data_IF_460850115468
#
_entry.id   IF_460850115468
#
_cell.length_a   1.000
_cell.length_b   1.000
_cell.length_c   1.000
_cell.angle_alpha   90.00
_cell.angle_beta   90.00
_cell.angle_gamma   90.00
#
_symmetry.space_group_name_H-M   'P 1'
#
loop_
_entity.id
_entity.type
_entity.pdbx_description
1 polymer ?
#
# COMPACT_ATOMS: atom_id res chain seq x y z
N UNK A 1 -13.02 37.65 16.50
CA UNK A 1 -12.83 37.15 17.50
C UNK A 1 -11.79 35.65 16.82
N UNK A 2 -10.67 35.32 16.34
CA UNK A 2 -10.67 34.29 15.75
C UNK A 2 -10.87 33.00 16.67
N UNK A 3 -11.48 31.80 16.34
CA UNK A 3 -12.52 30.90 16.82
C UNK A 3 -11.30 30.10 17.34
N UNK A 4 -10.46 30.10 18.29
CA UNK A 4 -9.38 28.92 19.46
C UNK A 4 -10.04 27.50 19.26
N UNK A 5 -9.78 26.99 18.86
CA UNK A 5 -9.99 25.31 19.12
C UNK A 5 -8.65 25.05 20.04
N UNK A 6 -9.25 24.89 20.70
CA UNK A 6 -8.23 24.17 22.15
C UNK A 6 -8.45 22.80 21.73
N UNK A 7 -6.88 21.91 21.65
CA UNK A 7 -6.81 20.60 21.07
C UNK A 7 -6.72 19.54 22.30
N UNK A 8 -6.98 20.22 23.37
CA UNK A 8 -7.19 19.20 24.66
C UNK A 8 -8.79 19.51 25.01
N UNK A 9 -9.36 19.86 24.45
CA UNK A 9 -10.43 19.65 25.08
C UNK A 9 -10.99 18.37 24.82
N UNK A 10 -12.00 17.86 25.86
CA UNK A 10 -12.67 16.72 25.35
C UNK A 10 -13.52 16.34 23.83
N UNK A 11 -13.26 15.91 23.03
CA UNK A 11 -14.37 16.00 21.86
C UNK A 11 -15.56 15.67 22.43
N UNK A 12 -16.79 16.24 21.39
CA UNK A 12 -17.99 16.33 22.27
C UNK A 12 -18.40 15.09 21.63
N UNK A 13 -19.64 14.43 23.09
CA UNK A 13 -19.83 13.15 22.89
C UNK A 13 -20.47 12.83 21.60
N UNK A 14 -21.34 13.90 20.57
CA UNK A 14 -21.48 13.25 19.35
C UNK A 14 -20.50 13.20 18.09
N UNK A 15 -19.47 13.56 18.47
CA UNK A 15 -18.35 13.00 17.23
C UNK A 15 -17.50 11.33 18.40
N UNK A 16 -17.91 11.40 19.16
CA UNK A 16 -17.02 9.92 19.68
C UNK A 16 -17.85 8.78 19.34
N UNK A 17 -19.19 8.93 18.52
CA UNK A 17 -19.72 7.73 17.78
C UNK A 17 -19.81 7.93 16.65
N UNK A 18 -18.84 7.16 15.54
CA UNK A 18 -18.74 7.60 13.99
C UNK A 18 -20.16 6.75 13.72
N UNK A 19 -21.31 5.85 14.15
CA UNK A 19 -22.37 5.75 14.15
C UNK A 19 -23.37 6.79 13.62
N UNK A 20 -23.04 8.11 14.43
CA UNK A 20 -24.34 9.26 14.49
C UNK A 20 -24.17 9.88 13.39
N UNK A 21 -23.08 9.67 12.43
CA UNK A 21 -22.72 10.61 11.08
C UNK A 21 -22.35 9.47 10.27
N UNK A 22 -22.24 8.43 10.14
CA UNK A 22 -21.19 7.75 8.98
C UNK A 22 -21.32 8.33 7.73
N UNK A 23 -19.78 8.60 7.53
CA UNK A 23 -19.11 9.35 6.47
C UNK A 23 -20.07 8.58 5.17
N UNK A 24 -20.84 9.68 4.53
CA UNK A 24 -21.50 8.58 3.02
C UNK A 24 -20.27 7.97 2.07
N UNK A 25 -19.77 7.18 1.96
CA UNK A 25 -18.78 6.64 0.79
C UNK A 25 -19.67 6.96 -0.42
N UNK A 26 -18.65 8.54 -0.95
CA UNK A 26 -19.51 8.75 -2.18
C UNK A 26 -18.94 7.90 -3.27
N UNK A 27 -17.93 7.03 -3.06
CA UNK A 27 -17.17 6.23 -4.18
C UNK A 27 -17.86 5.35 -4.03
N UNK A 28 -17.88 4.58 -4.76
CA UNK A 28 -17.94 2.94 -5.24
C UNK A 28 -17.14 2.45 -4.83
N UNK A 29 -17.00 1.00 -3.81
CA UNK A 29 -16.15 0.21 -3.75
C UNK A 29 -15.74 0.10 -4.94
N UNK A 30 -13.98 0.24 -5.42
CA UNK A 30 -13.20 0.02 -6.41
C UNK A 30 -14.23 -0.84 -7.63
N UNK A 31 -14.40 -0.80 -8.86
CA UNK A 31 -15.13 -2.02 -9.37
C UNK A 31 -14.19 -2.93 -9.72
N UNK A 32 -14.52 -4.22 -9.88
CA UNK A 32 -13.89 -5.35 -10.23
C UNK A 32 -12.79 -5.07 -10.95
N UNK A 33 -12.85 -4.65 -12.29
CA UNK A 33 -12.39 -3.70 -13.46
C UNK A 33 -11.00 -2.70 -13.05
N UNK A 34 -11.07 -2.49 -11.99
CA UNK A 34 -9.64 -1.30 -10.94
C UNK A 34 -8.74 -2.35 -10.53
N UNK A 35 -9.59 -3.20 -9.72
CA UNK A 35 -8.94 -4.48 -8.96
C UNK A 35 -8.11 -5.50 -9.96
N UNK A 36 -8.59 -5.70 -11.59
CA UNK A 36 -8.10 -6.63 -11.77
C UNK A 36 -7.19 -6.16 -12.87
N UNK A 37 -7.07 -4.72 -13.14
CA UNK A 37 -5.96 -4.31 -14.04
C UNK A 37 -4.36 -3.87 -12.92
N UNK A 38 -4.69 -4.60 -11.44
CA UNK A 38 -3.51 -5.59 -11.16
C UNK A 38 -2.81 -6.43 -11.61
N UNK A 39 -3.09 -7.07 -12.56
CA UNK A 39 -3.03 -8.39 -13.25
C UNK A 39 -1.04 -7.76 -13.97
N UNK A 40 0.02 -8.14 -12.91
CA UNK A 40 1.28 -7.84 -13.24
C UNK A 40 1.57 -8.90 -14.05
N UNK A 41 0.64 -9.65 -15.04
CA UNK A 41 1.68 -10.38 -15.94
C UNK A 41 2.47 -11.75 -14.91
N UNK A 42 2.67 -11.84 -13.75
CA UNK A 42 3.19 -12.44 -13.15
C UNK A 42 2.46 -13.77 -12.54
N UNK A 43 1.02 -13.81 -12.75
CA UNK A 43 0.46 -14.41 -11.61
C UNK A 43 0.50 -15.86 -12.48
N UNK A 44 1.12 -16.53 -13.93
CA UNK A 44 1.12 -17.54 -14.19
C UNK A 44 2.58 -17.89 -14.90
N UNK A 45 3.52 -17.07 -13.70
CA UNK A 45 5.24 -17.33 -13.71
C UNK A 45 5.65 -18.43 -12.18
N UNK A 46 5.94 -19.61 -13.34
CA UNK A 46 6.96 -20.52 -12.30
C UNK A 46 7.88 -19.93 -11.28
N UNK A 47 7.36 -20.07 -10.22
CA UNK A 47 8.41 -19.53 -8.99
C UNK A 47 9.41 -20.51 -9.37
N UNK A 48 11.04 -19.57 -9.60
CA UNK A 48 12.12 -20.05 -9.72
C UNK A 48 12.76 -20.65 -8.29
N UNK A 49 13.12 -22.10 -8.60
CA UNK A 49 13.75 -22.34 -7.55
C UNK A 49 14.95 -21.43 -6.85
N UNK A 50 14.93 -22.25 -5.54
CA UNK A 50 16.05 -21.80 -4.90
C UNK A 50 17.42 -21.92 -5.18
N UNK A 51 17.93 -23.20 -6.33
CA UNK A 51 19.15 -22.49 -6.83
C UNK A 51 18.87 -21.69 -8.22
N UNK A 52 18.29 -21.55 -8.77
CA UNK A 52 18.50 -20.30 -9.77
C UNK A 52 18.46 -19.06 -9.24
N UNK A 53 17.65 -18.87 -8.14
CA UNK A 53 17.82 -17.42 -7.63
C UNK A 53 18.85 -17.13 -6.85
N UNK A 54 19.26 -18.37 -6.33
CA UNK A 54 21.23 -18.45 -5.32
C UNK A 54 22.29 -18.22 -6.83
N UNK A 55 22.24 -18.69 -8.00
CA UNK A 55 23.36 -18.13 -9.31
C UNK A 55 22.68 -17.02 -9.60
N UNK A 56 21.36 -16.64 -9.80
CA UNK A 56 21.34 -14.94 -10.22
C UNK A 56 21.62 -13.54 -8.97
N UNK A 57 21.56 -13.94 -7.95
CA UNK A 57 21.83 -12.92 -6.98
C UNK A 57 23.47 -12.98 -7.08
N UNK A 58 24.21 -14.21 -7.46
CA UNK A 58 25.95 -14.15 -7.52
C UNK A 58 26.24 -13.26 -8.78
N UNK A 59 25.62 -13.45 -9.83
CA UNK A 59 25.75 -12.78 -11.19
C UNK A 59 25.64 -11.00 -10.74
N UNK A 60 24.90 -10.64 -10.20
CA UNK A 60 23.80 -9.40 -9.40
C UNK A 60 25.53 -9.22 -9.01
N UNK A 61 25.96 -9.44 -7.83
CA UNK A 61 26.93 -9.54 -7.08
C UNK A 61 28.32 -8.80 -7.58
N UNK A 62 28.62 -10.06 -8.34
CA UNK A 62 29.77 -9.77 -9.49
C UNK A 62 29.21 -8.36 -10.43
N UNK A 63 28.44 -8.43 -11.01
CA UNK A 63 28.11 -6.86 -12.04
C UNK A 63 28.23 -5.88 -10.86
N UNK A 64 27.71 -5.75 -9.64
CA UNK A 64 27.74 -4.61 -9.27
C UNK A 64 29.57 -4.23 -8.18
N UNK A 65 30.23 -5.70 -8.19
CA UNK A 65 31.86 -5.22 -7.81
C UNK A 65 32.75 -5.43 -8.80
N UNK A 66 31.95 -5.23 -10.19
CA UNK A 66 32.45 -4.44 -11.78
C UNK A 66 31.85 -3.30 -11.68
N UNK A 67 31.46 -2.84 -11.34
CA UNK A 67 30.38 -1.66 -11.58
C UNK A 67 31.18 -0.28 -11.02
N UNK A 68 31.66 -0.90 -9.75
CA UNK A 68 32.57 -0.28 -8.27
C UNK A 68 33.52 0.04 -8.39
N UNK A 69 34.14 -0.66 -9.74
CA UNK A 69 35.99 -0.40 -9.81
C UNK A 69 36.29 0.68 -10.85
#
# INVERSE_FOLDING_TARGET
>A
MDDMIYRNDAIAEENIDPHGRPAKDKFEEFSEEVSEHTDLGYKDQKVKSKKERKERLKEIDEVIEEDLK
#
